data_IF_795473765890
#
_entry.id   IF_795473765890
#
_cell.length_a   1.000
_cell.length_b   1.000
_cell.length_c   1.000
_cell.angle_alpha   90.00
_cell.angle_beta   90.00
_cell.angle_gamma   90.00
#
_symmetry.space_group_name_H-M   'P 1'
#
loop_
_entity.id
_entity.type
_entity.pdbx_description
1 polymer ?
#
# COMPACT_ATOMS: atom_id res chain seq x y z
N UNK A 1 -19.39 0.72 29.30
CA UNK A 1 -18.38 1.56 28.81
C UNK A 1 -18.42 1.09 27.17
N UNK A 2 -19.28 1.88 26.20
CA UNK A 2 -19.19 1.41 24.69
C UNK A 2 -18.59 1.57 23.68
N UNK A 3 -17.68 1.16 22.91
CA UNK A 3 -16.88 1.65 21.96
C UNK A 3 -18.00 2.16 20.75
N UNK A 4 -17.14 3.33 20.60
CA UNK A 4 -18.02 4.48 19.70
C UNK A 4 -16.68 4.88 18.21
N UNK A 5 -17.45 4.98 17.06
CA UNK A 5 -16.76 5.44 15.98
C UNK A 5 -16.96 6.74 15.61
N UNK A 6 -16.36 8.29 15.62
CA UNK A 6 -16.54 8.91 15.33
C UNK A 6 -16.42 9.45 13.91
N UNK A 7 -16.90 9.97 13.11
CA UNK A 7 -16.63 10.17 11.86
C UNK A 7 -17.35 11.35 10.91
N UNK A 8 -16.74 11.98 10.02
CA UNK A 8 -17.53 13.68 9.44
C UNK A 8 -18.13 12.89 8.13
N UNK A 9 -18.50 13.97 7.11
CA UNK A 9 -18.85 13.95 5.91
C UNK A 9 -17.66 12.85 4.67
N UNK A 10 -16.34 13.03 5.31
CA UNK A 10 -15.67 12.80 4.33
C UNK A 10 -14.91 11.30 4.70
N UNK A 11 -14.56 11.37 6.42
CA UNK A 11 -14.24 10.16 6.75
C UNK A 11 -13.97 9.92 8.00
N UNK A 12 -13.51 8.68 8.62
CA UNK A 12 -13.46 8.43 10.24
C UNK A 12 -12.81 8.96 10.56
N UNK A 13 -12.84 9.64 12.12
CA UNK A 13 -12.12 10.99 12.75
C UNK A 13 -11.44 9.94 13.90
N UNK A 14 -12.15 9.08 14.49
CA UNK A 14 -11.55 8.36 15.63
C UNK A 14 -12.09 7.27 16.37
N UNK A 15 -11.69 6.17 17.03
CA UNK A 15 -12.34 5.57 17.58
C UNK A 15 -12.38 5.59 19.12
N UNK A 16 -13.36 5.57 19.85
CA UNK A 16 -13.13 5.98 21.75
C UNK A 16 -13.93 4.98 22.26
N UNK A 17 -13.61 4.84 23.60
CA UNK A 17 -14.59 3.63 24.69
C UNK A 17 -14.88 4.73 25.52
N UNK A 18 -16.21 4.73 25.95
CA UNK A 18 -16.68 5.70 26.62
C UNK A 18 -18.22 5.64 27.23
N UNK A 19 -18.88 6.42 28.09
CA UNK A 19 -19.94 6.06 28.78
C UNK A 19 -20.93 7.13 27.34
N UNK A 20 -22.29 6.67 27.17
CA UNK A 20 -23.37 7.76 26.39
C UNK A 20 -23.36 9.04 27.16
N UNK A 21 -22.90 9.25 28.20
CA UNK A 21 -23.00 10.91 28.81
C UNK A 21 -21.69 11.74 28.83
N UNK A 22 -20.72 10.89 28.36
CA UNK A 22 -19.65 11.74 28.06
C UNK A 22 -19.11 11.87 26.47
N UNK A 23 -19.93 10.68 25.14
CA UNK A 23 -19.66 10.55 24.04
C UNK A 23 -19.87 11.86 23.15
N UNK A 24 -21.19 12.92 23.83
CA UNK A 24 -21.66 14.49 23.22
C UNK A 24 -20.68 15.35 23.50
N UNK A 25 -19.77 14.93 24.36
CA UNK A 25 -18.26 15.85 24.81
C UNK A 25 -17.34 15.53 23.36
N UNK A 26 -17.07 14.16 23.21
CA UNK A 26 -15.99 14.02 22.04
C UNK A 26 -16.40 14.41 20.78
N UNK A 27 -17.98 14.72 20.75
CA UNK A 27 -18.43 14.93 19.33
C UNK A 27 -18.34 16.24 18.77
N UNK A 28 -17.68 16.60 17.68
CA UNK A 28 -17.69 17.69 17.00
C UNK A 28 -18.72 18.31 16.51
N UNK A 29 -19.18 19.64 15.99
CA UNK A 29 -19.94 19.94 15.15
C UNK A 29 -19.38 19.64 13.96
N UNK A 30 -20.41 19.07 13.05
CA UNK A 30 -20.52 18.29 11.52
C UNK A 30 -19.72 16.84 11.88
N UNK A 31 -20.02 16.32 12.91
CA UNK A 31 -19.26 14.87 13.04
C UNK A 31 -20.65 14.43 14.00
N UNK A 32 -20.62 12.76 13.14
CA UNK A 32 -21.54 12.17 13.61
C UNK A 32 -20.81 10.79 14.80
N UNK A 33 -21.45 9.95 15.22
CA UNK A 33 -21.02 8.42 15.41
C UNK A 33 -22.03 7.48 15.76
N UNK A 34 -21.56 6.29 15.21
CA UNK A 34 -21.64 4.86 15.18
C UNK A 34 -21.57 3.98 16.52
N UNK A 35 -22.40 3.18 17.26
CA UNK A 35 -21.78 2.22 18.56
C UNK A 35 -21.39 1.24 17.73
N UNK A 36 -20.13 0.50 17.44
CA UNK A 36 -19.17 -0.30 17.47
C UNK A 36 -17.69 0.13 16.65
N UNK A 37 -16.80 -0.66 16.38
CA UNK A 37 -15.63 -0.46 16.06
C UNK A 37 -15.69 -0.55 14.75
N UNK A 38 -15.47 0.85 13.50
CA UNK A 38 -15.50 0.25 12.41
C UNK A 38 -13.82 1.29 11.90
N UNK A 39 -12.79 0.38 11.48
CA UNK A 39 -11.61 1.22 11.07
C UNK A 39 -12.08 1.76 9.77
N UNK A 40 -10.78 2.66 9.01
CA UNK A 40 -10.90 3.48 8.02
C UNK A 40 -10.28 2.22 6.63
N UNK A 41 -9.57 1.00 7.63
CA UNK A 41 -8.91 -0.31 6.90
C UNK A 41 -10.81 -0.88 5.79
N UNK A 42 -11.10 -1.12 6.68
CA UNK A 42 -12.55 -2.04 6.52
C UNK A 42 -13.99 -0.51 5.60
N UNK A 43 -14.24 0.27 6.15
CA UNK A 43 -14.93 1.42 5.81
C UNK A 43 -14.77 2.49 5.67
N UNK A 44 -15.59 3.56 4.97
CA UNK A 44 -15.52 4.67 4.40
C UNK A 44 -16.94 5.76 4.40
N UNK A 45 -16.87 6.28 4.29
CA UNK A 45 -17.69 7.42 4.64
C UNK A 45 -18.74 7.74 3.21
N UNK A 46 -19.93 8.08 3.15
CA UNK A 46 -20.26 8.30 1.87
C UNK A 46 -22.16 8.62 2.05
N UNK A 47 -22.13 9.89 2.07
CA UNK A 47 -23.54 10.43 2.76
C UNK A 47 -23.82 10.49 3.85
N UNK A 48 -22.68 10.32 4.62
CA UNK A 48 -23.04 11.17 6.26
C UNK A 48 -23.22 9.61 6.65
N UNK A 49 -23.25 8.10 6.27
CA UNK A 49 -22.97 7.12 7.03
C UNK A 49 -21.90 6.13 6.26
N UNK A 50 -21.54 5.68 7.22
CA UNK A 50 -20.28 4.43 7.14
C UNK A 50 -20.81 3.03 6.28
N UNK A 51 -19.97 2.62 5.23
CA UNK A 51 -20.08 1.83 4.02
C UNK A 51 -18.78 1.00 4.21
N UNK A 52 -19.16 -0.55 4.64
CA UNK A 52 -18.01 -1.15 3.83
C UNK A 52 -17.18 -1.08 2.50
N UNK A 53 -16.13 -1.29 2.75
CA UNK A 53 -15.33 -1.64 1.35
C UNK A 53 -15.71 -2.59 0.80
N UNK A 54 -15.75 -2.90 -0.63
CA UNK A 54 -15.98 -4.42 -1.00
C UNK A 54 -14.68 -4.94 -0.97
N UNK A 55 -14.88 -6.44 -1.03
CA UNK A 55 -13.12 -6.91 -0.77
C UNK A 55 -11.83 -6.33 -1.67
N UNK A 56 -10.69 -6.03 -0.96
CA UNK A 56 -10.02 -5.36 -1.78
C UNK A 56 -8.71 -6.34 -2.75
N UNK A 57 -8.82 -6.38 -3.80
CA UNK A 57 -8.11 -6.97 -4.84
C UNK A 57 -6.48 -7.03 -4.20
N UNK A 58 -6.12 -8.20 -4.46
CA UNK A 58 -4.48 -8.16 -4.13
C UNK A 58 -3.84 -8.08 -5.45
N UNK A 59 -3.70 -6.67 -5.37
CA UNK A 59 -3.03 -6.24 -6.67
C UNK A 59 -3.03 -4.45 -6.05
N UNK A 60 -1.97 -3.85 -6.68
CA UNK A 60 -2.29 -2.40 -6.67
C UNK A 60 -3.43 -2.01 -7.09
N UNK A 61 -4.35 -1.38 -6.07
CA UNK A 61 -5.23 -0.04 -6.47
C UNK A 61 -5.90 1.05 -5.56
N UNK A 62 -6.53 1.86 -5.74
CA UNK A 62 -7.23 3.02 -5.00
C UNK A 62 -8.76 2.62 -5.03
N UNK A 63 -9.32 3.02 -4.22
CA UNK A 63 -10.87 3.24 -4.11
C UNK A 63 -11.53 4.27 -4.73
N UNK A 64 -12.36 4.24 -5.44
CA UNK A 64 -13.10 4.84 -6.17
C UNK A 64 -14.77 5.18 -5.65
N UNK A 65 -14.67 6.28 -4.69
CA UNK A 65 -15.97 6.64 -3.69
C UNK A 65 -17.51 6.60 -4.36
N UNK A 66 -17.04 6.96 -5.78
CA UNK A 66 -18.43 8.06 -6.65
C UNK A 66 -18.62 6.40 -7.35
N UNK A 67 -17.84 5.34 -7.67
CA UNK A 67 -18.58 4.30 -8.78
C UNK A 67 -18.67 3.29 -7.16
N UNK A 68 -17.85 3.24 -5.96
CA UNK A 68 -17.54 2.30 -4.82
C UNK A 68 -16.48 0.98 -5.50
N UNK A 69 -15.79 1.13 -6.13
CA UNK A 69 -15.05 0.47 -6.70
C UNK A 69 -13.35 0.57 -6.86
N UNK A 70 -12.79 -0.41 -6.62
CA UNK A 70 -11.12 -0.27 -6.19
C UNK A 70 -10.91 -0.65 -8.06
N UNK A 71 -10.58 0.69 -8.30
CA UNK A 71 -10.01 0.75 -9.40
C UNK A 71 -8.15 1.10 -9.07
N UNK A 72 -7.73 0.05 -10.75
CA UNK A 72 -5.90 0.03 -10.74
C UNK A 72 -5.16 1.36 -10.48
N UNK A 73 -4.27 0.94 -10.38
CA UNK A 73 -3.65 2.56 -9.87
C UNK A 73 -2.49 1.64 -9.93
N UNK A 74 -1.53 2.77 -11.27
CA UNK A 74 -0.74 2.66 -12.12
C UNK A 74 0.88 3.02 -11.22
N UNK A 75 0.07 4.40 -10.23
CA UNK A 75 1.54 4.96 -10.01
C UNK A 75 1.74 4.47 -8.47
N UNK A 76 0.85 3.66 -7.56
CA UNK A 76 0.69 2.56 -6.57
C UNK A 76 1.56 1.67 -7.24
N UNK A 77 1.31 0.88 -8.35
CA UNK A 77 2.11 0.01 -8.96
C UNK A 77 3.47 -0.05 -9.10
N UNK A 78 3.68 0.96 -9.67
CA UNK A 78 5.44 1.72 -9.97
C UNK A 78 6.27 1.71 -8.86
N UNK A 79 5.30 2.98 -7.98
CA UNK A 79 6.17 2.62 -6.78
C UNK A 79 6.39 1.60 -6.05
N UNK A 80 5.51 0.63 -5.83
CA UNK A 80 5.74 -1.19 -5.23
C UNK A 80 6.79 -1.72 -6.51
N UNK A 81 6.79 -1.48 -7.34
CA UNK A 81 7.71 -2.20 -8.74
C UNK A 81 9.34 -1.56 -8.25
N UNK A 82 9.41 0.05 -7.62
CA UNK A 82 10.48 0.64 -7.61
C UNK A 82 11.17 0.25 -6.05
N UNK A 83 10.00 -0.03 -4.98
CA UNK A 83 10.71 -0.41 -4.10
C UNK A 83 11.37 -1.94 -3.92
N UNK A 84 10.66 -3.10 -4.83
CA UNK A 84 10.82 -4.52 -4.66
C UNK A 84 12.24 -4.65 -5.40
N UNK A 85 12.41 -3.45 -6.69
CA UNK A 85 13.60 -3.23 -7.47
C UNK A 85 14.67 -3.08 -6.80
N UNK A 86 14.66 -2.19 -5.68
CA UNK A 86 15.71 -1.71 -5.11
C UNK A 86 16.13 -2.40 -3.93
N UNK A 87 15.46 -3.22 -3.24
CA UNK A 87 15.52 -4.35 -2.58
C UNK A 87 16.32 -5.07 -3.06
N UNK A 88 16.02 -5.73 -4.59
CA UNK A 88 16.67 -6.65 -4.99
C UNK A 88 18.23 -6.23 -5.47
N UNK A 89 18.42 -5.08 -5.73
CA UNK A 89 19.87 -4.08 -5.53
C UNK A 89 20.34 -4.14 -4.26
N UNK A 90 19.74 -3.46 -2.99
CA UNK A 90 20.33 -3.78 -2.31
C UNK A 90 21.03 -5.43 -1.51
N UNK A 91 19.93 -6.25 -1.32
CA UNK A 91 20.45 -8.17 -1.43
C UNK A 91 21.43 -8.37 -2.34
N UNK A 92 21.43 -7.84 -3.70
CA UNK A 92 22.81 -7.97 -4.21
C UNK A 92 23.98 -7.49 -4.20
N UNK A 93 24.51 -5.66 -3.24
CA UNK A 93 25.02 -5.04 -3.14
C UNK A 93 26.38 -5.75 -2.64
N UNK A 94 26.46 -6.39 -1.96
CA UNK A 94 27.97 -7.50 -1.42
C UNK A 94 28.13 -8.05 -2.63
N UNK A 95 27.76 -8.49 -3.37
CA UNK A 95 28.32 -9.00 -4.36
C UNK A 95 29.27 -7.81 -5.23
N UNK A 96 29.32 -7.03 -5.46
CA UNK A 96 29.70 -5.52 -6.21
C UNK A 96 31.17 -5.50 -4.98
N UNK A 97 31.39 -5.87 -3.86
CA UNK A 97 32.17 -5.21 -3.31
C UNK A 97 33.82 -5.95 -3.89
N UNK A 98 35.12 -5.17 -3.85
CA UNK A 98 36.39 -5.79 -4.33
C UNK A 98 36.53 -6.87 -3.80
N UNK A 99 36.28 -6.75 -1.93
CA UNK A 99 36.61 -7.89 -0.83
C UNK A 99 35.70 -9.14 -1.30
N UNK A 100 34.76 -9.12 -2.13
CA UNK A 100 33.31 -9.96 -1.86
C UNK A 100 34.18 -11.72 -2.35
N UNK A 101 33.97 -12.54 -1.79
CA UNK A 101 34.59 -13.96 -1.93
C UNK A 101 33.89 -14.77 -3.18
N UNK A 102 33.18 -13.69 -4.18
CA UNK A 102 32.70 -14.26 -5.62
C UNK A 102 33.72 -15.09 -6.23
N UNK A 103 33.86 -15.22 -7.39
CA UNK A 103 34.82 -15.37 -8.45
C UNK A 103 34.69 -14.31 -9.32
N UNK A 104 35.59 -13.75 -10.36
CA UNK A 104 35.59 -12.50 -11.32
C UNK A 104 33.92 -12.89 -11.70
N UNK A 105 33.99 -13.59 -12.76
CA UNK A 105 33.09 -14.68 -13.53
C UNK A 105 31.90 -14.22 -12.63
N UNK A 106 32.04 -14.81 -11.29
CA UNK A 106 30.10 -14.86 -10.60
C UNK A 106 30.16 -13.38 -10.22
N UNK A 107 30.87 -12.36 -10.11
CA UNK A 107 30.49 -10.81 -9.94
C UNK A 107 30.27 -10.21 -10.86
N UNK A 108 30.51 -10.63 -12.32
CA UNK A 108 30.23 -10.04 -13.63
C UNK A 108 28.31 -10.56 -14.23
N UNK A 109 28.12 -12.05 -13.41
CA UNK A 109 27.25 -12.19 -13.32
C UNK A 109 25.68 -11.53 -12.83
N UNK A 110 26.47 -11.07 -11.79
CA UNK A 110 25.48 -10.36 -10.45
C UNK A 110 25.66 -8.85 -11.21
N UNK A 111 26.66 -8.18 -11.97
CA UNK A 111 27.11 -7.28 -13.03
C UNK A 111 25.55 -6.94 -13.90
N UNK A 112 25.99 -8.17 -14.76
CA UNK A 112 24.42 -8.18 -15.57
C UNK A 112 23.41 -8.61 -14.86
N UNK A 113 23.14 -9.15 -13.80
CA UNK A 113 21.97 -8.84 -13.38
C UNK A 113 21.46 -7.58 -13.02
N UNK A 114 22.23 -6.60 -12.20
CA UNK A 114 21.76 -5.81 -11.37
C UNK A 114 21.31 -4.90 -12.72
N UNK A 115 22.31 -4.74 -13.94
CA UNK A 115 21.96 -3.72 -15.09
C UNK A 115 20.60 -4.24 -15.50
N UNK A 116 19.85 -5.39 -15.49
CA UNK A 116 18.84 -5.84 -15.97
C UNK A 116 17.68 -5.72 -15.36
N UNK A 117 18.05 -5.68 -13.87
CA UNK A 117 16.85 -4.52 -12.72
C UNK A 117 16.48 -3.12 -13.16
N UNK A 118 17.49 -2.48 -13.58
CA UNK A 118 17.91 -1.24 -13.81
C UNK A 118 17.16 -0.48 -14.70
N UNK A 119 17.13 -1.49 -16.01
CA UNK A 119 16.95 -1.14 -16.97
C UNK A 119 15.22 -1.65 -17.35
N UNK A 120 14.95 -2.91 -16.90
CA UNK A 120 13.72 -3.31 -16.80
C UNK A 120 12.37 -2.51 -16.98
N UNK A 121 12.17 -0.46 -16.02
CA UNK A 121 11.05 -0.10 -16.57
C UNK A 121 11.54 0.98 -17.76
N UNK A 122 12.46 0.42 -18.83
CA UNK A 122 13.00 0.88 -20.01
C UNK A 122 12.39 -0.37 -21.12
N UNK A 123 11.96 -1.70 -20.74
CA UNK A 123 11.38 -2.85 -21.50
C UNK A 123 10.31 -2.61 -22.30
N UNK A 124 10.36 -2.82 -23.47
CA UNK A 124 8.86 -2.87 -24.35
C UNK A 124 8.15 -3.92 -23.43
N UNK A 125 6.78 -3.39 -23.09
CA UNK A 125 6.06 -4.06 -22.68
C UNK A 125 6.14 -4.09 -21.54
N UNK A 126 6.83 -3.39 -20.35
CA UNK A 126 7.18 -2.99 -19.03
C UNK A 126 5.57 -3.00 -18.41
N UNK A 127 5.15 -3.85 -17.41
CA UNK A 127 3.84 -4.35 -16.87
C UNK A 127 4.55 -3.69 -15.19
N UNK A 128 4.02 -3.00 -14.38
CA UNK A 128 4.66 -2.83 -13.00
C UNK A 128 3.42 -3.20 -12.07
N UNK A 129 2.52 -3.75 -12.77
CA UNK A 129 1.46 -4.79 -11.73
C UNK A 129 1.89 -6.20 -11.73
N UNK A 130 2.86 -6.64 -13.07
CA UNK A 130 3.16 -7.89 -13.31
C UNK A 130 4.34 -7.99 -13.58
N UNK A 131 5.40 -7.82 -13.03
CA UNK A 131 7.21 -7.51 -13.06
C UNK A 131 7.28 -9.28 -13.26
N UNK A 132 8.18 -9.57 -14.52
CA UNK A 132 8.43 -10.73 -14.57
C UNK A 132 10.42 -10.41 -14.15
N UNK A 133 10.55 -10.77 -13.12
CA UNK A 133 11.98 -10.75 -12.51
C UNK A 133 13.11 -11.85 -12.88
N UNK A 134 14.31 -11.05 -13.15
CA UNK A 134 15.24 -12.20 -13.45
C UNK A 134 15.32 -13.14 -12.34
N UNK A 135 15.82 -14.25 -12.56
CA UNK A 135 16.73 -14.93 -11.63
C UNK A 135 17.82 -15.09 -11.16
N UNK A 136 18.28 -14.88 -10.00
CA UNK A 136 19.82 -14.96 -9.43
C UNK A 136 20.17 -16.07 -10.00
N UNK A 137 21.63 -15.47 -9.94
CA UNK A 137 22.77 -16.05 -10.70
C UNK A 137 23.40 -17.41 -9.23
#
# INVERSE_FOLDING_TARGET
MNCYTIYNSEKIISILNCSEETLDLNVNEGESYVEGKFTDEYYYVKNNQLKEYPVKPDYPVTFNADTEQWVADDNLALNNFRQERNERLAATDWTQAADSPLSETDKQNYRTLRQILRDMPQADGFDPLNPVWPTLP
#
